data_IF_043292277879
#
_entry.id   IF_043292277879
#
_cell.length_a   1.000
_cell.length_b   1.000
_cell.length_c   1.000
_cell.angle_alpha   90.00
_cell.angle_beta   90.00
_cell.angle_gamma   90.00
#
_symmetry.space_group_name_H-M   'P 1'
#
loop_
_entity.id
_entity.type
_entity.pdbx_description
1 polymer ?
#
# COMPACT_ATOMS: atom_id res chain seq x y z
N UNK A 1 -21.12 -0.52 0.34
CA UNK A 1 -19.94 -0.61 2.14
C UNK A 1 -19.76 -2.30 2.13
N UNK A 2 -20.13 -3.07 2.71
CA UNK A 2 -19.79 -4.30 3.01
C UNK A 2 -19.36 -4.75 1.83
N UNK A 3 -19.54 -5.08 0.41
CA UNK A 3 -18.75 -6.00 -0.35
C UNK A 3 -17.49 -4.80 -0.70
N UNK A 4 -17.39 -3.64 -0.23
CA UNK A 4 -16.23 -2.92 -0.55
C UNK A 4 -15.22 -3.63 0.80
N UNK A 5 -15.36 -3.77 1.94
CA UNK A 5 -14.68 -4.18 3.11
C UNK A 5 -14.23 -5.81 2.86
N UNK A 6 -15.78 -6.54 2.33
CA UNK A 6 -14.82 -7.57 2.19
C UNK A 6 -13.34 -8.11 1.25
N UNK A 7 -13.83 -7.20 -0.18
CA UNK A 7 -12.66 -7.05 -0.87
C UNK A 7 -11.40 -6.09 -0.28
N UNK A 8 -11.62 -5.70 0.16
CA UNK A 8 -10.36 -4.31 1.14
C UNK A 8 -9.48 -5.55 1.72
N UNK A 9 -10.36 -6.57 2.77
CA UNK A 9 -9.70 -6.99 3.55
C UNK A 9 -9.32 -8.66 3.00
N UNK A 10 -9.49 -8.95 1.86
CA UNK A 10 -9.13 -9.53 1.17
C UNK A 10 -7.46 -9.61 0.64
N UNK A 11 -7.67 -8.05 0.31
CA UNK A 11 -6.54 -7.58 -0.71
C UNK A 11 -5.36 -7.18 0.61
N UNK A 12 -6.08 -7.11 1.83
CA UNK A 12 -5.14 -6.73 2.39
C UNK A 12 -4.02 -8.11 3.51
N UNK A 13 -5.01 -9.12 2.97
CA UNK A 13 -4.47 -10.23 3.21
C UNK A 13 -3.44 -10.81 2.45
N UNK A 14 -3.94 -10.86 1.08
CA UNK A 14 -3.10 -11.18 0.38
C UNK A 14 -2.13 -10.64 -0.15
N UNK A 15 -1.99 -9.36 0.18
CA UNK A 15 -0.51 -8.29 0.20
C UNK A 15 0.34 -8.73 1.00
N UNK A 16 -0.38 -8.51 2.55
CA UNK A 16 0.74 -9.09 4.01
C UNK A 16 0.91 -10.65 3.64
N UNK A 17 0.53 -11.22 3.36
CA UNK A 17 0.94 -12.63 3.37
C UNK A 17 2.20 -12.67 1.80
N UNK A 18 2.19 -12.06 0.79
CA UNK A 18 3.24 -11.63 -0.22
C UNK A 18 4.15 -11.02 1.00
N UNK A 19 4.13 -9.96 0.98
CA UNK A 19 4.66 -9.47 1.57
C UNK A 19 6.27 -10.20 2.97
N UNK A 20 5.85 -10.88 3.73
CA UNK A 20 5.79 -11.68 4.46
C UNK A 20 6.51 -12.66 4.04
N UNK A 21 5.82 -13.36 3.00
CA UNK A 21 6.68 -14.91 2.50
C UNK A 21 7.85 -13.89 1.75
N UNK A 22 8.05 -13.08 1.13
CA UNK A 22 9.05 -12.25 0.48
C UNK A 22 9.93 -10.87 1.51
N UNK A 23 9.92 -10.71 2.47
CA UNK A 23 10.50 -9.68 2.99
C UNK A 23 12.34 -10.47 3.61
N UNK A 24 11.84 -11.74 3.52
CA UNK A 24 13.72 -12.25 3.66
C UNK A 24 14.72 -11.82 2.19
N UNK A 25 13.65 -11.65 1.10
CA UNK A 25 14.45 -11.97 -0.10
C UNK A 25 14.72 -10.38 -0.73
N UNK A 26 13.82 -9.59 -0.58
CA UNK A 26 13.30 -8.36 -0.90
C UNK A 26 13.00 -7.21 0.35
N UNK A 27 14.19 -6.59 0.15
CA UNK A 27 14.18 -5.60 1.32
C UNK A 27 13.14 -4.43 1.19
N UNK A 28 12.93 -3.94 -0.15
CA UNK A 28 11.38 -3.10 -0.37
C UNK A 28 10.37 -3.99 0.14
N UNK A 29 9.70 -4.69 0.14
CA UNK A 29 8.63 -5.61 0.20
C UNK A 29 7.88 -4.63 1.62
N UNK A 30 8.94 -4.35 2.48
CA UNK A 30 8.57 -3.40 3.96
C UNK A 30 7.98 -2.33 3.33
N UNK A 31 8.12 -1.51 2.58
CA UNK A 31 7.39 -0.15 1.88
C UNK A 31 6.25 -1.00 1.21
N UNK A 32 5.87 -1.64 0.79
CA UNK A 32 4.65 -2.25 0.41
C UNK A 32 3.43 -2.71 1.28
N UNK A 33 4.12 -3.34 2.16
CA UNK A 33 3.64 -3.48 3.43
C UNK A 33 3.07 -2.38 4.26
N UNK A 34 3.78 -0.87 4.80
CA UNK A 34 3.54 -0.17 5.08
C UNK A 34 2.52 0.68 4.13
N UNK A 35 2.46 0.70 3.00
CA UNK A 35 1.31 1.17 2.15
C UNK A 35 -0.33 0.30 2.33
N UNK A 36 0.30 -0.52 1.99
CA UNK A 36 -1.19 -1.71 2.89
C UNK A 36 -2.02 -1.56 3.52
N UNK A 37 -1.05 -1.35 4.91
CA UNK A 37 -1.91 -1.05 6.30
C UNK A 37 -2.33 0.29 5.98
N UNK A 38 -1.37 1.29 5.79
CA UNK A 38 -1.81 2.36 5.59
C UNK A 38 -3.58 2.86 5.19
N UNK A 39 -3.54 2.52 3.88
CA UNK A 39 -4.48 2.53 2.83
C UNK A 39 -5.87 1.80 3.48
N UNK A 40 -5.00 0.52 4.03
CA UNK A 40 -6.68 -0.26 4.92
C UNK A 40 -6.83 0.24 6.00
N UNK A 41 -6.12 1.05 6.85
CA UNK A 41 -5.94 1.95 7.83
C UNK A 41 -7.38 3.08 7.63
N UNK A 42 -6.82 4.08 6.61
CA UNK A 42 -7.57 4.93 5.96
C UNK A 42 -8.85 4.81 5.40
N UNK A 43 -9.17 3.25 5.01
CA UNK A 43 -10.33 3.13 4.30
C UNK A 43 -11.18 2.72 5.79
N UNK A 44 -11.00 2.96 7.07
CA UNK A 44 -11.93 3.11 8.22
C UNK A 44 -12.09 4.26 8.15
N UNK A 45 -11.83 5.13 7.91
CA UNK A 45 -12.36 6.84 7.39
C UNK A 45 -13.68 6.75 6.79
N UNK A 46 -13.85 5.95 5.50
CA UNK A 46 -14.95 5.85 4.86
C UNK A 46 -16.66 5.30 6.40
N UNK A 47 -15.88 4.14 6.54
CA UNK A 47 -16.93 3.50 7.81
C UNK A 47 -17.01 4.47 8.77
N UNK A 48 -16.58 4.92 9.73
CA UNK A 48 -16.53 6.18 10.42
C UNK A 48 -17.54 7.22 10.67
N UNK A 49 -17.30 7.60 9.06
CA UNK A 49 -18.21 8.79 8.16
C UNK A 49 -18.72 10.14 9.28
N UNK A 50 -17.67 10.38 10.29
CA UNK A 50 -17.61 11.46 11.27
C UNK A 50 -17.95 12.86 10.66
N UNK A 51 -18.48 13.94 11.37
CA UNK A 51 -19.17 15.08 10.93
C UNK A 51 -18.01 15.76 10.86
N UNK A 52 -17.62 17.08 10.30
CA UNK A 52 -16.48 17.81 10.51
C UNK A 52 -16.11 17.94 11.88
N UNK A 53 -14.82 17.96 12.09
CA UNK A 53 -14.13 18.46 13.27
C UNK A 53 -13.58 19.73 13.38
N UNK A 54 -13.91 20.66 14.30
CA UNK A 54 -13.81 22.23 14.34
C UNK A 54 -14.66 22.41 12.93
N UNK A 55 -15.66 22.12 12.30
CA UNK A 55 -15.71 22.86 10.99
C UNK A 55 -15.01 22.94 9.80
N UNK A 56 -14.18 22.09 10.08
CA UNK A 56 -12.76 22.49 9.11
C UNK A 56 -12.64 21.10 8.75
N UNK A 57 -12.30 19.79 9.14
CA UNK A 57 -11.89 18.67 8.72
C UNK A 57 -12.74 17.42 8.44
N UNK A 58 -13.86 17.08 7.99
CA UNK A 58 -14.46 16.09 7.86
C UNK A 58 -13.62 14.26 7.83
N UNK A 59 -14.04 13.50 7.73
CA UNK A 59 -13.36 11.70 7.33
C UNK A 59 -13.17 11.78 5.95
N UNK A 60 -13.62 12.33 5.08
CA UNK A 60 -13.63 12.65 3.79
C UNK A 60 -12.09 13.69 3.37
N UNK A 61 -11.89 14.60 3.96
CA UNK A 61 -11.20 15.56 3.61
C UNK A 61 -9.69 15.19 4.42
N UNK A 62 -10.03 14.24 5.30
CA UNK A 62 -8.52 13.17 6.02
C UNK A 62 -8.85 12.36 4.81
N UNK A 63 -8.94 11.45 4.65
CA UNK A 63 -8.73 10.58 3.79
C UNK A 63 -8.28 11.39 2.83
N UNK A 64 -8.62 12.31 1.70
CA UNK A 64 -7.77 13.28 0.74
C UNK A 64 -6.42 13.67 1.16
N UNK A 65 -6.56 14.25 2.20
CA UNK A 65 -5.01 14.57 2.43
C UNK A 65 -4.03 13.31 2.63
N UNK A 66 -4.65 12.12 3.66
CA UNK A 66 -3.44 11.11 3.98
C UNK A 66 -3.53 10.28 2.69
N UNK A 67 -3.98 10.05 1.15
CA UNK A 67 -3.61 9.26 0.55
C UNK A 67 -2.82 9.90 -0.29
N UNK A 68 -2.03 11.39 0.05
CA UNK A 68 -1.37 11.81 -0.58
C UNK A 68 0.28 11.11 -1.09
N UNK A 69 0.66 10.92 1.12
CA UNK A 69 1.98 10.75 0.53
C UNK A 69 1.82 8.89 0.74
N UNK A 70 0.92 8.60 0.55
CA UNK A 70 0.97 6.72 0.68
C UNK A 70 0.44 6.51 -1.01
N UNK A 71 0.68 7.59 -1.64
CA UNK A 71 0.60 7.64 -3.03
C UNK A 71 2.05 7.68 -3.66
N UNK A 72 2.63 8.64 -2.56
CA UNK A 72 4.22 8.42 -3.04
C UNK A 72 4.83 7.36 -2.70
N UNK A 73 4.34 6.91 -2.01
CA UNK A 73 5.25 5.69 -1.37
C UNK A 73 5.12 4.49 -1.78
N UNK A 74 3.77 4.48 -2.23
CA UNK A 74 3.56 3.13 -3.38
C UNK A 74 4.27 3.46 -4.75
N UNK A 75 4.68 4.50 -5.12
CA UNK A 75 4.94 5.04 -6.28
C UNK A 75 6.64 4.21 -6.10
N UNK A 76 7.64 4.96 -5.01
CA UNK A 76 8.93 4.56 -4.34
C UNK A 76 9.14 2.82 -4.69
N UNK A 77 7.72 1.72 -3.94
CA UNK A 77 8.11 0.75 -4.01
C UNK A 77 8.19 0.19 -5.44
N UNK A 78 7.01 0.40 -6.46
CA UNK A 78 6.76 0.03 -7.64
C UNK A 78 8.67 0.68 -8.55
N UNK A 79 8.79 1.90 -8.00
CA UNK A 79 10.33 1.58 -8.23
C UNK A 79 11.30 1.26 -7.88
N UNK A 80 11.73 0.40 -6.85
CA UNK A 80 12.51 -0.21 -5.85
C UNK A 80 12.23 -1.58 -7.00
N UNK A 81 11.59 -1.77 -7.20
CA UNK A 81 10.77 -3.35 -7.32
C UNK A 81 11.01 -3.60 -8.92
N UNK A 82 10.89 -2.50 -10.07
CA UNK A 82 11.23 -2.50 -11.04
C UNK A 82 12.80 -2.29 -11.31
N UNK A 83 13.76 -1.98 -11.18
CA UNK A 83 15.26 -1.77 -10.64
C UNK A 83 15.64 -3.22 -10.13
N UNK A 84 14.88 -3.95 -9.18
CA UNK A 84 15.31 -5.07 -8.86
C UNK A 84 15.19 -6.11 -10.12
N UNK A 85 14.02 -6.29 -10.68
CA UNK A 85 13.76 -7.02 -12.09
C UNK A 85 14.70 -6.97 -12.54
N UNK A 86 15.28 -5.59 -13.32
CA UNK A 86 15.88 -5.21 -14.17
C UNK A 86 17.06 -5.93 -14.07
N UNK A 87 17.83 -5.62 -12.76
CA UNK A 87 18.93 -6.53 -12.28
C UNK A 87 19.39 -8.05 -12.37
N UNK A 88 18.25 -8.06 -12.17
CA UNK A 88 17.79 -9.69 -12.18
C UNK A 88 17.56 -10.68 -13.84
N UNK A 89 17.13 -9.44 -14.23
CA UNK A 89 17.23 -9.83 -15.96
C UNK A 89 18.69 -9.55 -16.31
N UNK A 90 18.98 -8.62 -16.29
CA UNK A 90 20.63 -8.64 -16.70
C UNK A 90 21.66 -9.57 -16.22
N UNK A 91 21.45 -10.27 -14.90
CA UNK A 91 22.30 -11.12 -14.62
C UNK A 91 21.95 -12.47 -15.06
N UNK A 92 20.82 -12.84 -15.34
CA UNK A 92 20.31 -13.78 -16.39
C UNK A 92 20.81 -13.90 -17.64
N UNK A 93 20.99 -12.29 -18.48
CA UNK A 93 21.72 -12.37 -19.87
C UNK A 93 23.05 -12.57 -19.92
N UNK A 94 23.78 -12.52 -18.70
CA UNK A 94 25.65 -12.49 -18.60
C UNK A 94 25.39 -13.94 -18.71
N UNK A 95 24.66 -15.14 -18.32
CA UNK A 95 25.24 -16.53 -17.73
C UNK A 95 24.85 -17.09 -18.80
N UNK A 96 24.11 -16.67 -20.16
CA UNK A 96 23.58 -17.11 -21.11
C UNK A 96 24.99 -16.81 -22.42
#
# INVERSE_FOLDING_TARGET
>A
MMANVAIGLVNLAWWLVWCLRNHRRLPHTRRCMVVVVLLQGLSLLELLDFPPLFWVLDAHAIWHISTIPVHTLFFRFLEDDSLYLLKESEAMFKLD
#
